data_IF_924319385176
#
_entry.id   IF_924319385176
#
_cell.length_a   1.000
_cell.length_b   1.000
_cell.length_c   1.000
_cell.angle_alpha   90.00
_cell.angle_beta   90.00
_cell.angle_gamma   90.00
#
_symmetry.space_group_name_H-M   'P 1'
#
loop_
_entity.id
_entity.type
_entity.pdbx_description
1 polymer ?
#
# COMPACT_ATOMS: atom_id res chain seq x y z
N UNK A 1 8.22 8.39 1.81
CA UNK A 1 7.22 8.61 0.30
C UNK A 1 6.07 9.23 0.63
N UNK A 2 5.34 9.66 -0.42
CA UNK A 2 4.10 10.25 -0.28
C UNK A 2 2.79 9.01 -0.35
N UNK A 3 1.58 9.36 0.00
CA UNK A 3 0.67 8.43 0.54
C UNK A 3 0.12 8.97 -1.18
N UNK A 4 -0.62 7.51 -1.92
CA UNK A 4 -0.94 7.88 -3.51
C UNK A 4 -2.20 7.29 -3.52
N UNK A 5 -3.38 8.27 -4.17
CA UNK A 5 -4.53 8.10 -4.19
C UNK A 5 -5.23 7.04 -5.26
N UNK A 6 -5.79 6.11 -5.35
CA UNK A 6 -6.30 5.26 -7.10
C UNK A 6 -7.76 5.34 -6.75
N UNK A 7 -8.35 5.26 -7.64
CA UNK A 7 -9.84 5.10 -7.79
C UNK A 7 -10.01 3.69 -8.51
N UNK A 8 -10.64 2.25 -8.61
CA UNK A 8 -10.53 1.27 -8.20
C UNK A 8 -11.76 1.31 -9.87
N UNK A 9 -11.89 0.21 -10.38
CA UNK A 9 -12.59 0.26 -11.09
C UNK A 9 -14.28 0.20 -10.87
N UNK A 10 -13.86 -0.35 -9.81
CA UNK A 10 -15.34 -0.86 -9.07
C UNK A 10 -15.89 0.71 -8.28
N UNK A 11 -15.54 1.37 -8.65
CA UNK A 11 -15.88 3.08 -8.16
C UNK A 11 -15.40 3.48 -6.48
N UNK A 12 -14.74 2.15 -6.23
CA UNK A 12 -14.25 2.28 -5.04
C UNK A 12 -12.74 2.97 -5.18
N UNK A 13 -12.75 4.12 -3.87
CA UNK A 13 -11.69 5.23 -4.03
C UNK A 13 -10.57 4.71 -3.03
N UNK A 14 -9.25 4.46 -3.07
CA UNK A 14 -8.20 3.85 -2.31
C UNK A 14 -7.18 4.85 -1.60
N UNK A 15 -6.67 4.99 -0.56
CA UNK A 15 -5.20 5.58 -0.41
C UNK A 15 -3.88 4.40 0.00
N UNK A 16 -3.08 4.52 -0.83
CA UNK A 16 -1.68 3.58 -0.49
C UNK A 16 -1.07 4.30 0.18
N UNK A 17 -0.40 3.71 1.00
CA UNK A 17 0.81 4.59 1.99
C UNK A 17 1.65 3.57 1.37
N UNK A 18 2.91 3.53 0.86
CA UNK A 18 4.08 2.78 0.66
C UNK A 18 4.92 2.76 1.91
N UNK A 19 5.46 1.58 2.08
CA UNK A 19 6.46 1.27 3.38
C UNK A 19 7.39 0.79 2.69
N UNK A 20 9.03 0.87 3.05
CA UNK A 20 9.89 0.30 3.07
C UNK A 20 10.53 -0.09 4.04
N UNK A 21 10.56 -1.72 4.29
CA UNK A 21 11.54 -2.29 5.31
C UNK A 21 12.51 -3.10 4.84
N UNK A 22 14.02 -2.65 5.09
CA UNK A 22 15.15 -3.25 4.08
C UNK A 22 15.85 -3.75 5.61
N UNK A 23 15.92 -5.64 5.36
CA UNK A 23 16.34 -6.40 6.20
C UNK A 23 17.77 -6.83 5.87
N UNK A 24 18.41 -6.50 6.78
CA UNK A 24 20.26 -7.11 6.58
C UNK A 24 20.66 -7.98 7.13
N UNK A 25 20.35 -9.04 7.33
CA UNK A 25 20.11 -10.21 7.68
C UNK A 25 21.13 -11.27 6.66
N UNK A 26 22.46 -10.79 6.55
CA UNK A 26 23.58 -11.74 5.42
C UNK A 26 23.24 -11.37 4.07
N UNK A 27 21.54 -11.52 3.73
CA UNK A 27 21.24 -11.07 1.97
C UNK A 27 20.74 -9.50 2.33
N UNK A 28 20.49 -9.06 1.48
CA UNK A 28 19.58 -7.93 1.71
C UNK A 28 18.20 -8.13 0.65
N UNK A 29 17.18 -8.48 1.82
CA UNK A 29 15.86 -8.56 1.16
C UNK A 29 15.25 -6.84 1.72
N UNK A 30 14.67 -6.38 0.43
CA UNK A 30 14.17 -5.45 0.45
C UNK A 30 12.42 -5.55 0.20
N UNK A 31 11.91 -5.72 1.27
CA UNK A 31 10.14 -5.85 1.63
C UNK A 31 9.41 -4.26 1.53
N UNK A 32 8.79 -4.34 0.23
CA UNK A 32 8.20 -3.20 0.51
C UNK A 32 6.33 -3.58 0.55
N UNK A 33 6.01 -2.57 1.61
CA UNK A 33 4.82 -3.12 2.06
C UNK A 33 4.02 -1.82 1.83
N UNK A 34 2.88 -1.61 1.53
CA UNK A 34 1.69 -0.72 0.42
C UNK A 34 0.79 -1.11 1.48
N UNK A 35 0.21 -0.31 2.41
CA UNK A 35 -1.05 -0.22 3.14
C UNK A 35 -2.34 0.33 2.43
N UNK A 36 -3.34 -0.41 2.36
CA UNK A 36 -4.49 -0.25 2.10
C UNK A 36 -5.22 0.52 3.01
N UNK A 37 -6.48 1.60 2.26
CA UNK A 37 -7.23 2.51 2.87
C UNK A 37 -8.25 2.85 1.79
N UNK A 38 -9.52 2.50 2.88
CA UNK A 38 -10.62 3.35 2.00
C UNK A 38 -10.30 4.92 2.34
N UNK A 39 -10.47 5.75 0.84
CA UNK A 39 -10.54 6.98 0.95
C UNK A 39 -12.04 7.20 1.49
N UNK A 40 -11.82 7.12 2.76
CA UNK A 40 -13.65 7.70 3.59
C UNK A 40 -13.08 9.60 3.96
N UNK A 41 -13.95 9.93 4.79
CA UNK A 41 -13.53 11.30 5.31
C UNK A 41 -12.97 11.00 6.34
N UNK A 42 -12.86 9.67 6.95
CA UNK A 42 -11.87 9.58 8.04
C UNK A 42 -10.30 10.05 7.84
N UNK A 43 -10.05 11.14 9.19
CA UNK A 43 -8.71 11.06 9.06
C UNK A 43 -7.80 10.42 9.13
N UNK A 44 -7.15 9.96 8.06
CA UNK A 44 -5.86 8.91 8.12
C UNK A 44 -5.05 8.98 9.15
N UNK A 45 -4.33 8.15 9.67
CA UNK A 45 -3.94 8.02 11.06
C UNK A 45 -2.32 8.56 10.00
N UNK A 46 -2.05 10.17 11.10
CA UNK A 46 -0.81 10.88 10.42
C UNK A 46 0.32 9.53 10.09
N UNK A 47 0.98 9.88 9.09
CA UNK A 47 2.00 8.66 8.16
C UNK A 47 2.96 8.52 9.73
N UNK A 48 2.81 7.08 10.37
CA UNK A 48 3.75 6.52 11.30
C UNK A 48 5.08 7.05 10.73
N UNK A 49 5.94 7.75 11.54
CA UNK A 49 6.99 7.60 11.11
C UNK A 49 8.32 6.30 10.55
N UNK A 50 8.84 6.53 9.27
CA UNK A 50 9.38 5.38 9.11
C UNK A 50 10.50 4.59 9.61
N UNK A 51 10.37 4.18 10.98
CA UNK A 51 10.73 3.80 11.72
C UNK A 51 10.49 2.86 12.42
N UNK A 52 9.90 2.19 12.72
CA UNK A 52 9.22 0.66 12.98
C UNK A 52 8.98 -0.90 12.09
N UNK A 53 9.93 -1.38 11.97
CA UNK A 53 9.46 -2.38 10.87
C UNK A 53 8.10 -2.89 11.36
N UNK A 54 7.21 -3.24 10.08
CA UNK A 54 6.36 -4.15 10.26
C UNK A 54 4.96 -2.72 10.30
N UNK A 55 3.53 -3.24 10.03
CA UNK A 55 2.71 -2.54 9.91
C UNK A 55 2.41 -1.83 11.08
N UNK A 56 1.81 -0.47 11.35
CA UNK A 56 2.16 0.40 12.09
C UNK A 56 0.25 -0.12 13.29
N UNK A 57 0.42 -0.32 14.01
CA UNK A 57 -0.56 -0.59 15.32
C UNK A 57 -1.59 -0.20 14.60
N UNK A 58 -1.51 1.13 15.32
CA UNK A 58 -2.43 2.34 14.70
C UNK A 58 -3.68 1.86 13.04
N UNK A 59 -2.79 1.39 12.42
CA UNK A 59 -3.14 1.41 10.93
C UNK A 59 -4.15 -0.08 11.42
N UNK A 60 -3.89 -1.07 12.08
CA UNK A 60 -4.90 -2.03 12.08
C UNK A 60 -5.88 -2.24 12.67
N UNK A 61 -6.34 -1.26 13.55
CA UNK A 61 -7.36 -0.58 14.33
C UNK A 61 -8.22 0.60 13.40
N UNK A 62 -7.28 1.05 12.16
CA UNK A 62 -8.59 1.98 11.52
C UNK A 62 -9.96 1.19 10.93
N UNK A 63 -10.66 2.27 11.14
CA UNK A 63 -11.78 1.50 10.87
C UNK A 63 -11.54 1.27 9.02
N UNK A 64 -11.21 2.66 8.17
CA UNK A 64 -10.95 2.75 6.69
C UNK A 64 -9.92 1.59 6.20
N UNK A 65 -8.91 1.04 7.23
CA UNK A 65 -8.14 0.05 6.64
C UNK A 65 -8.49 -1.06 6.30
N UNK A 66 -7.94 -1.55 4.96
CA UNK A 66 -8.41 -2.50 4.30
C UNK A 66 -7.75 -3.79 4.32
N UNK A 67 -5.98 -3.73 4.39
CA UNK A 67 -5.20 -4.45 4.34
C UNK A 67 -3.79 -3.82 3.96
N UNK A 68 -2.95 -4.46 3.28
CA UNK A 68 -1.48 -4.25 3.10
C UNK A 68 -1.58 -5.25 1.78
N UNK A 69 -0.41 -4.85 0.72
CA UNK A 69 0.20 -5.48 -0.03
C UNK A 69 1.78 -5.35 0.00
N UNK A 70 2.08 -6.97 0.31
CA UNK A 70 3.71 -7.00 0.69
C UNK A 70 4.34 -7.45 -0.82
N UNK A 71 5.45 -7.08 -1.02
CA UNK A 71 6.10 -7.28 -2.17
C UNK A 71 7.33 -7.37 -1.38
N UNK A 72 8.22 -8.86 -1.67
CA UNK A 72 10.07 -9.17 -1.40
C UNK A 72 10.45 -9.27 -3.09
N UNK A 73 11.66 -8.66 -2.55
CA UNK A 73 12.70 -8.43 -3.65
C UNK A 73 13.51 -9.57 -3.56
N UNK A 74 14.60 -10.83 -3.79
CA UNK A 74 13.93 -10.66 -5.53
C UNK A 74 13.05 -11.57 -5.81
N UNK A 75 11.87 -12.06 -4.98
CA UNK A 75 10.86 -12.90 -5.44
C UNK A 75 9.43 -12.11 -5.41
N UNK A 76 9.58 -11.82 -7.06
CA UNK A 76 8.47 -10.83 -7.36
C UNK A 76 7.24 -11.52 -6.85
N UNK A 77 6.68 -11.49 -5.77
CA UNK A 77 5.31 -12.02 -5.14
C UNK A 77 4.76 -11.16 -4.33
N UNK A 78 3.65 -10.90 -5.25
CA UNK A 78 2.68 -9.41 -4.57
C UNK A 78 1.73 -10.65 -3.45
N UNK A 79 1.74 -10.29 -2.22
CA UNK A 79 0.95 -11.14 -1.58
C UNK A 79 0.04 -9.56 -0.95
N UNK A 80 -1.54 -10.08 -1.50
CA UNK A 80 -2.03 -9.12 -0.66
C UNK A 80 -2.78 -9.58 0.90
N UNK A 81 -3.00 -9.15 1.78
CA UNK A 81 -3.03 -9.85 3.21
C UNK A 81 -4.32 -8.55 3.46
N UNK A 82 -5.63 -8.81 3.36
CA UNK A 82 -7.32 -8.26 3.89
C UNK A 82 -7.18 -7.94 5.19
N UNK A 83 -7.47 -7.63 5.95
CA UNK A 83 -7.58 -6.96 6.83
C UNK A 83 -8.85 -6.47 7.49
N UNK A 84 -10.07 -6.80 8.04
CA UNK A 84 -10.99 -5.81 8.95
C UNK A 84 -12.22 -6.22 8.15
N UNK A 85 -13.36 -6.03 7.76
CA UNK A 85 -14.51 -6.25 7.35
C UNK A 85 -14.48 -5.83 5.60
N UNK A 86 -13.52 -5.11 5.52
CA UNK A 86 -13.38 -4.33 4.44
C UNK A 86 -12.44 -4.55 3.73
N UNK A 87 -12.36 -5.92 3.00
CA UNK A 87 -10.97 -6.24 1.85
C UNK A 87 -11.40 -5.78 0.51
N UNK A 88 -10.38 -5.83 0.07
CA UNK A 88 -10.62 -5.49 -1.82
C UNK A 88 -10.97 -7.23 -2.02
N UNK A 89 -11.59 -6.75 -3.03
CA UNK A 89 -11.76 -8.18 -3.67
C UNK A 89 -10.52 -8.95 -4.36
N UNK A 90 -10.89 -10.22 -4.70
CA UNK A 90 -9.55 -10.36 -5.63
C UNK A 90 -9.38 -9.67 -7.03
N UNK A 91 -10.32 -9.30 -7.39
CA UNK A 91 -10.52 -8.28 -8.88
C UNK A 91 -9.70 -7.03 -9.01
N UNK A 92 -10.16 -6.16 -7.59
CA UNK A 92 -9.75 -5.15 -6.95
C UNK A 92 -8.49 -5.14 -6.67
N UNK A 93 -7.84 -6.10 -5.78
CA UNK A 93 -6.60 -6.47 -5.69
C UNK A 93 -5.70 -6.72 -6.47
N UNK A 94 -5.91 -7.00 -7.10
CA UNK A 94 -5.47 -7.54 -8.71
C UNK A 94 -5.27 -6.15 -10.08
N UNK A 95 -6.04 -5.58 -9.22
CA UNK A 95 -6.11 -4.28 -10.43
C UNK A 95 -4.67 -3.40 -9.44
N UNK A 96 -5.05 -3.00 -8.56
CA UNK A 96 -3.99 -2.59 -7.54
C UNK A 96 -2.88 -2.84 -7.34
N UNK A 97 -2.19 -3.93 -7.42
CA UNK A 97 -1.28 -4.34 -7.52
C UNK A 97 -0.75 -4.87 -9.52
N UNK A 98 -1.07 -4.36 -10.29
CA UNK A 98 -1.12 -4.06 -11.63
C UNK A 98 -0.61 -2.39 -11.37
N UNK A 99 -1.48 -1.57 -11.00
CA UNK A 99 -0.74 -0.53 -10.88
C UNK A 99 0.52 -0.23 -10.12
N UNK A 100 0.28 -0.73 -8.99
CA UNK A 100 1.65 -0.89 -7.76
C UNK A 100 2.72 -1.14 -8.48
N UNK A 101 2.73 -2.30 -9.58
CA UNK A 101 4.29 -2.69 -9.81
C UNK A 101 4.41 -2.14 -11.26
N UNK A 102 3.24 -1.16 -11.87
CA UNK A 102 3.40 -0.03 -12.82
C UNK A 102 4.69 1.45 -12.48
N UNK A 103 3.97 1.49 -11.46
CA UNK A 103 4.54 2.79 -10.82
C UNK A 103 5.79 2.28 -10.61
N UNK A 104 6.24 1.34 -9.83
CA UNK A 104 7.40 0.71 -9.67
C UNK A 104 8.79 0.56 -10.58
N UNK A 105 7.94 0.02 -11.73
CA UNK A 105 9.18 -0.21 -12.56
C UNK A 105 9.40 1.07 -13.69
N UNK A 106 8.30 2.33 -13.00
CA UNK A 106 8.19 3.73 -13.50
C UNK A 106 7.92 5.02 -12.09
N UNK A 107 9.31 5.05 -11.34
CA UNK A 107 9.18 5.93 -10.29
C UNK A 107 9.05 7.20 -10.57
N UNK A 108 9.34 7.34 -11.26
CA UNK A 108 8.68 9.15 -11.99
C UNK A 108 6.95 8.92 -11.99
N UNK A 109 6.20 7.78 -12.05
CA UNK A 109 4.68 8.39 -12.00
C UNK A 109 4.65 8.25 -10.87
N UNK A 110 5.28 7.98 -9.77
CA UNK A 110 4.77 8.21 -8.24
C UNK A 110 4.54 9.92 -8.27
N UNK A 111 5.56 10.65 -8.71
CA UNK A 111 5.24 11.65 -8.70
C UNK A 111 4.08 12.77 -9.67
N UNK A 112 3.42 11.85 -10.41
CA UNK A 112 2.31 12.28 -11.29
C UNK A 112 1.11 11.48 -10.81
N UNK A 113 0.70 10.35 -10.34
CA UNK A 113 -0.14 9.68 -9.48
C UNK A 113 -0.87 10.89 -8.26
N UNK A 114 -0.08 11.61 -8.17
CA UNK A 114 -0.35 12.81 -7.03
C UNK A 114 -1.50 13.35 -7.30
N UNK A 115 -1.46 14.01 -9.17
CA UNK A 115 -1.86 15.58 -9.11
C UNK A 115 -3.58 15.05 -9.81
N UNK A 116 -4.31 15.98 -8.83
CA UNK A 116 -5.86 16.65 -9.36
C UNK A 116 -7.44 15.70 -9.42
N UNK A 117 -7.56 15.77 -8.14
CA UNK A 117 -9.25 16.12 -8.36
C UNK A 117 -9.75 17.06 -7.60
#
# INVERSE_FOLDING_TARGET
MRALHYRLSSGLSVRVIPDTSVYHDGHPIISYSYSVFMDGKSKLPSVASPHAPGIPHDFITHPDYMGFIAFEEPGKLFMYAGYGERHLTAEESEELIEFLSHIRDNPNLWRSSTGEF
#
